data_IF_683212964948
#
_entry.id   IF_683212964948
#
_cell.length_a   1.000
_cell.length_b   1.000
_cell.length_c   1.000
_cell.angle_alpha   90.00
_cell.angle_beta   90.00
_cell.angle_gamma   90.00
#
_symmetry.space_group_name_H-M   'P 1'
#
loop_
_entity.id
_entity.type
_entity.pdbx_description
1 polymer ?
#
# COMPACT_ATOMS: atom_id res chain seq x y z
N UNK A 1 8.41 -25.59 -10.55
CA UNK A 1 8.51 -24.47 -9.28
C UNK A 1 6.94 -23.49 -9.46
N UNK A 2 5.91 -24.07 -8.94
CA UNK A 2 5.01 -22.80 -9.31
C UNK A 2 5.17 -21.63 -8.78
N UNK A 3 4.59 -20.71 -10.21
CA UNK A 3 4.97 -19.34 -9.69
C UNK A 3 4.26 -18.76 -8.85
N UNK A 4 4.89 -18.14 -7.99
CA UNK A 4 4.45 -17.32 -6.63
C UNK A 4 4.00 -16.64 -6.57
N UNK A 5 2.33 -16.07 -6.68
CA UNK A 5 1.52 -15.29 -7.27
C UNK A 5 1.74 -13.83 -6.51
N UNK A 6 1.32 -12.77 -7.42
CA UNK A 6 1.61 -11.51 -6.54
C UNK A 6 1.18 -11.26 -5.29
N UNK A 7 0.15 -12.16 -5.41
CA UNK A 7 -0.96 -11.84 -3.99
C UNK A 7 0.06 -12.97 -2.24
N UNK A 8 0.53 -14.10 -2.65
CA UNK A 8 0.70 -14.49 -1.75
C UNK A 8 2.01 -13.88 -1.37
N UNK A 9 3.15 -13.31 -2.07
CA UNK A 9 4.28 -11.84 -2.30
C UNK A 9 3.38 -10.94 -1.10
N UNK A 10 2.78 -10.30 -1.32
CA UNK A 10 1.95 -9.25 -1.00
C UNK A 10 1.35 -9.74 0.38
N UNK A 11 0.93 -10.95 0.35
CA UNK A 11 0.52 -11.60 1.93
C UNK A 11 1.98 -12.11 3.02
N UNK A 12 2.95 -12.40 2.25
CA UNK A 12 4.14 -12.62 2.71
C UNK A 12 4.70 -11.59 3.06
N UNK A 13 5.02 -10.24 2.49
CA UNK A 13 5.11 -9.01 2.89
C UNK A 13 4.72 -8.46 4.31
N UNK A 14 3.57 -8.36 4.31
CA UNK A 14 2.47 -7.80 4.95
C UNK A 14 2.54 -8.71 6.10
N UNK A 15 2.64 -9.87 6.03
CA UNK A 15 2.82 -10.71 7.92
C UNK A 15 4.37 -10.31 8.05
N UNK A 16 5.35 -10.20 7.52
CA UNK A 16 6.67 -9.48 7.86
C UNK A 16 6.76 -8.29 8.38
N UNK A 17 5.80 -7.43 8.07
CA UNK A 17 5.84 -6.74 8.37
C UNK A 17 4.60 -6.41 9.69
N UNK A 18 3.77 -6.89 9.86
CA UNK A 18 2.96 -6.86 10.74
C UNK A 18 3.97 -7.61 11.93
N UNK A 19 4.64 -8.21 12.19
CA UNK A 19 6.09 -9.65 13.26
C UNK A 19 6.98 -7.84 13.60
N UNK A 20 7.46 -7.24 12.61
CA UNK A 20 8.36 -6.49 12.69
C UNK A 20 7.94 -4.72 13.56
N UNK A 21 6.32 -4.83 13.27
CA UNK A 21 5.77 -3.80 14.04
C UNK A 21 5.43 -4.00 15.53
N UNK A 22 5.54 -5.30 15.86
CA UNK A 22 4.96 -5.73 17.30
C UNK A 22 6.23 -5.46 17.55
N UNK A 23 7.41 -5.77 17.39
CA UNK A 23 8.73 -6.30 18.19
C UNK A 23 8.91 -4.50 18.25
N UNK A 24 9.23 -3.92 17.66
CA UNK A 24 9.17 -2.61 17.69
C UNK A 24 8.63 -1.82 18.26
N UNK A 25 7.45 -2.01 18.80
CA UNK A 25 6.88 -1.04 19.86
C UNK A 25 6.22 -2.57 20.74
N UNK A 26 7.07 -3.16 21.20
CA UNK A 26 6.58 -3.95 22.23
C UNK A 26 5.35 -4.34 22.75
N UNK A 27 5.05 -4.75 21.43
CA UNK A 27 3.14 -4.92 21.28
C UNK A 27 2.87 -6.76 21.15
N UNK A 28 2.57 -6.71 21.71
CA UNK A 28 2.16 -8.63 21.10
C UNK A 28 1.22 -8.80 20.00
N UNK A 29 0.27 -8.14 19.86
CA UNK A 29 -0.84 -7.93 18.51
C UNK A 29 -1.02 -6.82 18.46
N UNK A 30 -1.62 -6.50 16.88
CA UNK A 30 -2.02 -5.58 16.28
C UNK A 30 -3.55 -6.06 16.51
N UNK A 31 -4.47 -5.53 17.41
CA UNK A 31 -5.93 -5.88 17.18
C UNK A 31 -6.21 -7.29 17.96
N UNK A 32 -5.23 -7.95 18.71
CA UNK A 32 -5.05 -9.32 19.01
C UNK A 32 -4.46 -10.07 17.83
N UNK A 33 -4.31 -9.95 16.73
CA UNK A 33 -3.72 -10.59 15.65
C UNK A 33 -1.61 -10.62 15.66
N UNK A 34 -1.23 -11.00 15.40
CA UNK A 34 -0.26 -11.24 15.14
C UNK A 34 0.27 -11.27 13.49
N UNK A 35 -0.34 -11.95 12.62
CA UNK A 35 -0.12 -11.69 11.12
C UNK A 35 -1.16 -11.00 10.39
N UNK A 36 -1.15 -10.42 9.58
CA UNK A 36 -1.57 -9.12 8.40
C UNK A 36 -2.52 -9.83 7.60
N UNK A 37 -2.59 -11.64 7.79
CA UNK A 37 -3.85 -12.42 7.09
C UNK A 37 -4.21 -12.49 7.90
N UNK A 38 -4.52 -12.80 9.24
CA UNK A 38 -5.54 -12.62 10.20
C UNK A 38 -6.55 -11.65 10.46
N UNK A 39 -5.48 -10.67 10.33
CA UNK A 39 -6.27 -8.89 10.61
C UNK A 39 -7.44 -8.59 9.25
N UNK A 40 -6.67 -9.24 8.24
CA UNK A 40 -7.62 -9.22 7.18
C UNK A 40 -8.40 -10.04 6.62
N UNK A 41 -8.31 -11.12 7.28
CA UNK A 41 -9.42 -12.52 7.66
C UNK A 41 -10.37 -11.97 8.20
N UNK A 42 -10.23 -11.50 9.25
CA UNK A 42 -11.38 -10.94 10.72
C UNK A 42 -12.28 -9.85 9.58
N UNK A 43 -11.51 -9.00 8.99
CA UNK A 43 -12.06 -7.77 8.14
C UNK A 43 -12.45 -8.52 7.01
N UNK A 44 -12.58 -9.45 6.36
CA UNK A 44 -13.21 -9.83 5.35
C UNK A 44 -14.43 -10.68 5.96
N UNK A 45 -14.40 -11.58 6.94
CA UNK A 45 -15.36 -11.97 7.87
C UNK A 45 -17.28 -11.18 8.19
N UNK A 46 -16.20 -9.49 9.10
CA UNK A 46 -16.81 -8.68 9.27
C UNK A 46 -17.74 -7.97 8.52
N UNK A 47 -17.02 -7.58 7.10
CA UNK A 47 -17.52 -6.96 6.09
C UNK A 47 -18.77 -8.16 4.69
N UNK A 48 -18.51 -9.13 5.36
CA UNK A 48 -18.74 -10.09 4.07
C UNK A 48 -17.78 -10.42 2.82
N UNK A 49 -16.76 -9.56 3.02
CA UNK A 49 -15.92 -9.61 1.63
C UNK A 49 -15.54 -10.77 1.04
N UNK A 50 -15.38 -11.27 0.11
CA UNK A 50 -14.69 -12.25 -0.75
C UNK A 50 -13.43 -11.92 -1.35
N UNK A 51 -12.59 -13.07 -1.48
CA UNK A 51 -11.44 -12.85 -2.42
C UNK A 51 -11.51 -13.09 -3.67
N UNK A 52 -11.50 -12.32 -4.46
CA UNK A 52 -11.35 -12.61 -5.95
C UNK A 52 -10.46 -12.98 -6.37
N UNK A 53 -10.93 -14.11 -7.39
CA UNK A 53 -9.13 -14.25 -7.47
C UNK A 53 -7.88 -13.48 -8.10
N UNK A 54 -8.32 -12.36 -8.67
CA UNK A 54 -7.28 -11.58 -9.14
C UNK A 54 -7.31 -10.59 -8.88
N UNK A 55 -8.41 -10.27 -8.20
CA UNK A 55 -8.95 -8.35 -7.37
C UNK A 55 -8.96 -8.67 -5.98
N UNK A 56 -8.93 -7.42 -5.96
CA UNK A 56 -9.32 -7.10 -4.07
C UNK A 56 -10.52 -7.43 -3.71
N UNK A 57 -10.66 -7.63 -2.51
CA UNK A 57 -11.98 -7.38 -1.96
C UNK A 57 -13.10 -6.23 -2.56
N UNK A 58 -12.60 -5.42 -2.92
CA UNK A 58 -13.43 -4.03 -3.15
C UNK A 58 -13.29 -4.05 -4.84
N UNK A 59 -13.02 -4.75 -5.64
CA UNK A 59 -12.86 -4.79 -6.94
C UNK A 59 -12.32 -3.83 -7.98
N UNK A 60 -11.19 -3.24 -7.12
CA UNK A 60 -10.63 -1.68 -7.87
C UNK A 60 -8.97 -2.33 -7.59
N UNK A 61 -8.47 -2.89 -7.51
CA UNK A 61 -7.12 -3.28 -7.03
C UNK A 61 -6.97 -4.90 -7.99
N UNK A 62 -5.87 -5.33 -9.15
CA UNK A 62 -5.55 -5.80 -9.32
C UNK A 62 -4.12 -6.24 -9.02
N UNK A 63 -3.49 -7.41 -9.32
CA UNK A 63 -2.04 -7.71 -9.40
C UNK A 63 -1.81 -7.93 -10.72
N UNK A 64 -0.47 -7.70 -11.67
CA UNK A 64 -0.63 -7.81 -12.81
C UNK A 64 0.88 -8.07 -13.17
N UNK A 65 1.57 -9.27 -13.84
CA UNK A 65 2.88 -9.64 -13.89
C UNK A 65 3.70 -8.82 -14.46
N UNK A 66 4.68 -8.53 -14.50
CA UNK A 66 5.75 -7.86 -15.43
C UNK A 66 6.87 -8.87 -15.30
N UNK A 67 8.16 -8.17 -16.75
CA UNK A 67 9.21 -8.54 -17.02
C UNK A 67 9.85 -9.29 -15.81
N UNK A 68 10.11 -8.58 -14.90
CA UNK A 68 10.88 -8.64 -13.19
C UNK A 68 10.00 -8.76 -12.33
N UNK A 69 8.75 -9.22 -12.46
CA UNK A 69 8.16 -9.28 -11.10
C UNK A 69 6.75 -9.31 -11.78
N UNK A 70 6.16 -8.37 -10.38
CA UNK A 70 4.84 -8.32 -9.69
C UNK A 70 4.10 -6.57 -9.82
N UNK A 71 3.51 -5.89 -10.30
CA UNK A 71 3.09 -4.45 -9.65
C UNK A 71 1.27 -4.65 -9.46
N UNK A 72 1.22 -3.95 -8.47
CA UNK A 72 -0.39 -3.80 -7.86
C UNK A 72 -1.04 -2.33 -8.58
N UNK A 73 -2.01 -2.37 -9.06
CA UNK A 73 -2.73 -1.61 -9.56
C UNK A 73 -3.81 -1.37 -8.87
N UNK A 74 -4.02 -0.05 -8.67
CA UNK A 74 -5.63 0.32 -7.79
C UNK A 74 -6.17 1.58 -8.07
N UNK A 75 -7.21 1.06 -9.01
CA UNK A 75 -7.86 2.67 -9.75
C UNK A 75 -9.36 2.29 -9.15
N UNK A 76 -9.20 3.18 -8.05
CA UNK A 76 -10.64 3.39 -7.17
C UNK A 76 -11.40 4.42 -7.65
N UNK A 77 -10.77 5.22 -8.15
CA UNK A 77 -11.53 6.56 -8.81
C UNK A 77 -11.95 6.58 -10.08
N UNK A 78 -12.88 7.53 -10.55
CA UNK A 78 -13.48 7.26 -11.90
C UNK A 78 -12.12 8.11 -13.01
N UNK A 79 -11.80 8.91 -12.14
CA UNK A 79 -10.70 9.80 -12.96
C UNK A 79 -9.39 9.38 -13.07
N UNK A 80 -9.39 8.04 -12.51
CA UNK A 80 -7.49 7.08 -12.86
C UNK A 80 -8.00 6.74 -14.21
N UNK A 81 -9.07 6.55 -14.73
CA UNK A 81 -9.34 5.78 -16.46
C UNK A 81 -8.53 6.82 -17.59
N UNK A 82 -8.51 8.28 -16.91
CA UNK A 82 -8.27 9.59 -17.94
C UNK A 82 -6.69 9.47 -17.62
N UNK A 83 -6.33 8.82 -17.15
CA UNK A 83 -4.86 9.00 -16.67
C UNK A 83 -3.86 7.94 -17.48
N UNK A 84 -5.14 6.52 -17.69
CA UNK A 84 -4.46 5.57 -18.14
C UNK A 84 -3.71 5.64 -19.84
N UNK A 85 -3.84 6.65 -20.49
CA UNK A 85 -3.44 6.70 -21.64
C UNK A 85 -2.18 7.29 -21.69
N UNK A 86 -2.07 8.12 -20.63
CA UNK A 86 -0.79 9.21 -20.72
C UNK A 86 0.41 8.07 -19.79
N UNK A 87 0.05 6.87 -18.40
CA UNK A 87 0.54 6.30 -18.10
C UNK A 87 0.89 5.25 -19.36
N UNK A 88 0.29 4.94 -19.67
CA UNK A 88 0.59 3.11 -20.72
C UNK A 88 0.73 3.29 -22.15
N UNK A 89 0.69 4.39 -22.68
CA UNK A 89 0.71 4.72 -24.12
C UNK A 89 -0.63 3.92 -24.78
N UNK A 90 -1.57 3.99 -23.82
CA UNK A 90 -2.68 2.90 -24.69
C UNK A 90 -3.68 3.70 -25.37
N UNK A 91 -4.91 3.90 -26.49
CA UNK A 91 -5.45 4.57 -26.70
C UNK A 91 -6.73 5.25 -25.66
N UNK A 92 -7.01 6.54 -25.78
CA UNK A 92 -7.79 6.76 -24.57
C UNK A 92 -9.62 6.41 -25.03
N UNK A 93 -10.61 6.16 -24.54
CA UNK A 93 -11.66 5.79 -24.56
C UNK A 93 -12.60 6.37 -23.63
N UNK A 94 -12.90 8.20 -23.05
CA UNK A 94 -13.59 8.85 -22.63
C UNK A 94 -15.39 8.27 -22.13
N UNK A 95 -15.38 7.74 -23.33
CA UNK A 95 -16.88 7.17 -22.89
C UNK A 95 -16.79 6.22 -22.49
N UNK A 96 -15.53 5.52 -21.84
CA UNK A 96 -16.08 4.10 -21.18
C UNK A 96 -15.80 4.42 -19.77
N UNK A 97 -16.43 3.65 -18.92
CA UNK A 97 -16.72 3.96 -17.62
C UNK A 97 -15.60 2.99 -16.26
N UNK A 98 -15.61 1.91 -17.69
CA UNK A 98 -15.35 0.61 -17.01
C UNK A 98 -13.60 0.98 -17.50
N UNK A 99 -12.91 -0.39 -16.46
CA UNK A 99 -11.53 -0.21 -16.23
C UNK A 99 -11.33 -1.66 -17.31
N UNK A 100 -10.34 -1.21 -18.25
CA UNK A 100 -9.95 -2.39 -19.45
C UNK A 100 -8.55 -2.86 -18.90
N UNK A 101 -9.07 -3.61 -17.85
CA UNK A 101 -8.12 -4.55 -17.41
C UNK A 101 -7.43 -4.99 -18.62
N UNK A 102 -7.87 -5.85 -19.39
CA UNK A 102 -6.94 -6.70 -20.59
C UNK A 102 -6.07 -5.95 -21.27
N UNK A 103 -6.71 -4.71 -21.21
CA UNK A 103 -5.30 -3.99 -22.37
C UNK A 103 -4.31 -3.28 -21.17
N UNK A 104 -4.70 -2.90 -19.90
CA UNK A 104 -3.80 -2.72 -19.20
C UNK A 104 -2.82 -4.32 -18.82
N UNK A 105 -3.55 -5.14 -18.47
CA UNK A 105 -2.92 -6.28 -18.95
C UNK A 105 -1.42 -6.84 -19.74
N UNK A 106 -1.96 -6.49 -21.12
CA UNK A 106 -1.10 -6.27 -21.93
C UNK A 106 -0.39 -5.26 -22.37
N UNK A 107 -0.35 -3.98 -22.04
CA UNK A 107 0.18 -3.60 -22.26
C UNK A 107 1.73 -3.18 -20.99
N UNK A 108 1.61 -3.71 -19.73
CA UNK A 108 2.38 -3.60 -18.55
C UNK A 108 3.16 -4.77 -18.66
N UNK A 109 2.84 -6.17 -19.60
CA UNK A 109 3.25 -7.47 -19.30
C UNK A 109 4.70 -7.66 -19.24
N UNK A 110 5.38 -6.33 -20.69
CA UNK A 110 6.51 -6.83 -21.47
C UNK A 110 7.35 -5.50 -20.62
N UNK A 111 6.35 -4.66 -19.88
CA UNK A 111 7.59 -3.61 -18.86
C UNK A 111 8.15 -4.04 -17.76
N UNK A 112 9.51 -3.10 -17.58
CA UNK A 112 9.85 -3.26 -16.00
C UNK A 112 9.26 -2.56 -14.78
N UNK A 113 9.43 -3.15 -14.04
CA UNK A 113 8.29 -2.95 -12.93
C UNK A 113 8.26 -1.23 -12.22
N UNK A 114 9.57 -1.14 -12.60
CA UNK A 114 9.81 0.32 -12.00
C UNK A 114 9.95 1.20 -12.93
N UNK A 115 9.95 1.31 -13.88
CA UNK A 115 9.54 2.54 -15.25
C UNK A 115 7.90 2.44 -14.53
N UNK A 116 6.87 1.08 -14.76
CA UNK A 116 5.61 1.30 -14.76
C UNK A 116 5.20 2.19 -13.11
N UNK A 117 5.43 1.60 -12.17
CA UNK A 117 5.76 2.40 -11.07
C UNK A 117 5.66 3.96 -10.90
N UNK A 118 7.16 4.47 -11.46
CA UNK A 118 7.53 5.99 -11.60
C UNK A 118 6.69 6.57 -12.78
N UNK A 119 6.40 6.35 -13.45
CA UNK A 119 5.79 7.33 -14.35
C UNK A 119 3.87 7.08 -13.62
N UNK A 120 3.43 5.88 -13.09
CA UNK A 120 1.95 6.19 -12.36
C UNK A 120 2.33 7.08 -10.97
N UNK A 121 3.80 7.26 -10.48
CA UNK A 121 3.45 7.94 -9.30
C UNK A 121 3.58 9.40 -9.98
N UNK A 122 4.12 9.81 -11.23
CA UNK A 122 4.09 11.20 -11.58
C UNK A 122 2.95 11.03 -12.06
N UNK A 123 1.62 10.70 -12.30
CA UNK A 123 0.60 10.80 -12.67
C UNK A 123 -0.20 11.31 -11.57
N UNK A 124 -0.15 10.53 -10.42
CA UNK A 124 -0.52 10.53 -9.06
C UNK A 124 -1.36 9.53 -9.08
N UNK A 125 -1.20 7.91 -10.03
CA UNK A 125 -2.01 6.68 -9.72
C UNK A 125 -1.80 6.36 -8.84
N UNK A 126 -2.29 5.44 -8.32
CA UNK A 126 -2.18 4.18 -6.68
C UNK A 126 -1.40 3.32 -7.90
N UNK A 127 -0.24 2.78 -7.86
CA UNK A 127 1.07 1.41 -8.49
C UNK A 127 1.62 1.55 -7.85
N UNK A 128 2.06 0.39 -7.25
CA UNK A 128 2.95 -0.34 -6.36
C UNK A 128 4.03 -1.41 -7.16
N UNK A 129 5.06 -1.46 -6.84
CA UNK A 129 6.08 -2.76 -7.07
C UNK A 129 5.66 -3.61 -6.13
N UNK A 130 5.34 -4.99 -6.39
CA UNK A 130 5.13 -6.17 -5.23
C UNK A 130 7.01 -6.26 -5.06
N UNK A 131 7.40 -6.77 -3.42
CA UNK A 131 8.18 -6.66 -3.20
C UNK A 131 8.96 -8.18 -3.75
N UNK A 132 9.72 -8.39 -4.15
CA UNK A 132 10.56 -9.78 -4.14
C UNK A 132 11.43 -9.83 -3.05
N UNK A 133 10.78 -10.44 -2.18
CA UNK A 133 11.43 -10.58 -0.47
C UNK A 133 13.16 -11.28 -0.85
N UNK A 134 13.69 -11.80 -1.83
CA UNK A 134 14.75 -12.47 -1.81
C UNK A 134 15.67 -11.42 -2.68
N UNK A 135 15.35 -10.05 -3.23
CA UNK A 135 16.54 -9.69 -4.30
C UNK A 135 15.94 -8.20 -4.19
N UNK A 136 14.84 -7.62 -3.57
CA UNK A 136 14.66 -6.35 -3.62
C UNK A 136 15.22 -5.57 -2.17
N UNK A 137 16.15 -4.01 -2.39
CA UNK A 137 15.60 -3.69 -1.69
C UNK A 137 15.11 -2.76 -1.64
N UNK A 138 14.39 -2.87 0.29
CA UNK A 138 13.44 -1.41 0.17
C UNK A 138 13.98 -0.39 -0.12
N UNK A 139 13.56 0.49 -0.99
CA UNK A 139 13.82 1.86 -1.28
C UNK A 139 13.52 2.92 -0.64
N UNK A 140 12.48 2.94 0.39
CA UNK A 140 12.64 4.10 1.35
C UNK A 140 13.75 3.86 2.77
N UNK A 141 13.88 2.20 3.18
CA UNK A 141 14.69 2.06 4.07
C UNK A 141 15.87 2.40 3.25
N UNK A 142 16.50 2.29 2.12
CA UNK A 142 17.89 3.02 1.39
C UNK A 142 18.19 4.25 1.42
N UNK A 143 16.72 4.86 0.64
CA UNK A 143 16.67 6.40 0.75
C UNK A 143 16.70 7.01 2.09
N UNK A 144 16.31 6.44 3.10
CA UNK A 144 16.52 6.47 4.49
C UNK A 144 17.53 6.22 5.09
N UNK A 145 18.61 5.30 4.56
CA UNK A 145 20.14 4.75 4.81
C UNK A 145 19.30 4.09 6.37
N UNK A 146 18.29 3.03 6.18
CA UNK A 146 18.20 2.03 7.57
C UNK A 146 18.15 0.71 6.83
N UNK A 147 18.21 0.03 7.95
CA UNK A 147 18.42 -1.08 7.73
C UNK A 147 17.04 -2.06 8.12
N UNK A 148 17.23 -3.32 7.44
CA UNK A 148 16.01 -4.29 8.20
C UNK A 148 16.21 -4.97 9.29
N UNK A 149 15.21 -3.87 10.48
CA UNK A 149 15.40 -3.90 11.55
C UNK A 149 15.59 -2.70 12.35
N UNK A 150 15.19 -1.62 12.06
CA UNK A 150 15.69 -0.29 12.36
C UNK A 150 14.19 -0.11 12.89
N UNK A 151 13.88 0.90 14.08
CA UNK A 151 12.90 1.26 14.51
C UNK A 151 12.06 2.43 13.58
N UNK A 152 11.24 2.90 14.11
CA UNK A 152 10.51 4.04 13.46
C UNK A 152 11.56 5.27 12.53
N UNK A 153 11.27 5.83 11.76
CA UNK A 153 12.10 6.94 11.41
C UNK A 153 11.86 8.26 11.92
N UNK A 154 12.32 8.60 12.37
CA UNK A 154 12.49 9.85 13.05
C UNK A 154 13.55 10.91 12.71
N UNK A 155 12.95 11.94 11.90
CA UNK A 155 13.70 12.97 11.09
C UNK A 155 13.21 14.07 11.98
N UNK A 156 14.55 14.65 12.54
CA UNK A 156 14.81 15.98 13.04
C UNK A 156 14.22 16.72 12.16
N UNK A 157 13.83 18.56 13.14
CA UNK A 157 13.45 19.28 12.53
C UNK A 157 14.35 19.82 11.10
N UNK A 158 15.56 19.63 11.59
CA UNK A 158 16.64 19.30 9.73
C UNK A 158 17.01 18.90 8.59
N UNK A 159 15.40 17.54 8.99
CA UNK A 159 15.83 16.54 8.29
C UNK A 159 16.40 15.30 8.14
N UNK A 160 17.46 15.21 9.63
CA UNK A 160 18.41 14.52 9.81
C UNK A 160 17.20 13.01 10.20
N UNK A 161 17.44 12.33 9.67
CA UNK A 161 17.13 10.23 10.08
C UNK A 161 18.15 10.09 11.27
N UNK A 162 17.24 9.86 12.05
CA UNK A 162 17.82 9.05 13.38
C UNK A 162 17.30 7.16 13.32
N UNK A 163 18.19 6.34 12.98
CA UNK A 163 17.59 5.31 13.45
C UNK A 163 17.41 4.37 14.39
N UNK A 164 17.52 5.55 15.71
CA UNK A 164 17.83 4.96 17.71
C UNK A 164 17.27 5.97 17.92
N UNK A 165 15.53 5.62 17.84
CA UNK A 165 14.90 6.85 18.80
C UNK A 165 13.94 5.81 19.27
N UNK A 166 14.15 5.63 20.84
CA UNK A 166 12.86 5.37 21.16
C UNK A 166 11.77 6.02 20.87
N UNK A 167 10.49 5.56 20.90
CA UNK A 167 9.20 6.30 19.89
C UNK A 167 9.09 7.15 21.96
N UNK A 168 9.12 8.62 21.16
CA UNK A 168 8.90 9.85 22.12
C UNK A 168 7.69 9.38 23.37
N UNK A 169 7.38 9.79 24.03
CA UNK A 169 6.20 9.19 25.20
C UNK A 169 4.58 9.83 24.71
N UNK A 170 4.90 10.66 23.79
CA UNK A 170 3.66 11.34 23.27
C UNK A 170 3.59 11.46 21.92
N UNK A 171 3.62 10.55 21.06
CA UNK A 171 3.81 10.32 19.20
C UNK A 171 2.25 10.59 19.14
N UNK A 172 3.25 12.28 18.02
CA UNK A 172 1.61 12.82 17.48
C UNK A 172 2.02 12.85 16.16
N UNK A 173 0.77 11.59 15.38
CA UNK A 173 0.58 11.33 13.80
C UNK A 173 -0.53 12.64 13.24
N UNK A 174 0.32 13.32 12.37
CA UNK A 174 -0.45 13.64 11.61
C UNK A 174 -1.04 13.12 10.31
N UNK A 175 -2.12 12.24 10.00
CA UNK A 175 -2.44 11.56 9.22
C UNK A 175 -3.31 12.69 7.94
N UNK A 176 -2.59 12.84 6.77
CA UNK A 176 -2.75 13.55 5.20
C UNK A 176 -3.26 12.83 4.09
N UNK A 177 -3.22 11.59 4.74
CA UNK A 177 -3.77 10.41 3.75
C UNK A 177 -5.07 9.98 3.12
N UNK A 178 -5.40 9.85 2.22
CA UNK A 178 -6.71 9.05 1.83
C UNK A 178 -6.44 8.02 1.38
N UNK A 179 -7.71 7.33 1.18
CA UNK A 179 -8.00 5.84 0.63
C UNK A 179 -7.42 4.88 1.75
N UNK A 180 -6.97 3.27 1.64
CA UNK A 180 -6.95 2.42 2.05
C UNK A 180 -5.41 2.46 3.18
N UNK A 181 -4.54 2.56 2.75
CA UNK A 181 -3.34 2.45 3.15
C UNK A 181 -2.97 3.35 4.44
N UNK A 182 -2.68 4.76 4.43
CA UNK A 182 -2.67 5.68 5.30
C UNK A 182 -3.46 5.75 6.33
N UNK A 183 -4.94 5.79 6.31
CA UNK A 183 -5.74 5.44 7.39
C UNK A 183 -5.60 4.43 8.41
N UNK A 184 -5.45 3.61 7.51
CA UNK A 184 -4.77 1.73 8.27
C UNK A 184 -3.62 2.13 8.93
N UNK A 185 -2.53 2.73 8.55
CA UNK A 185 -1.37 2.58 9.54
C UNK A 185 -1.67 3.86 10.12
N UNK A 186 -2.42 5.32 9.96
CA UNK A 186 -2.80 5.76 11.25
C UNK A 186 -3.39 5.31 12.51
N UNK A 187 -4.31 3.98 11.70
CA UNK A 187 -5.06 3.05 13.07
C UNK A 187 -4.21 2.66 14.23
N UNK A 188 -3.26 1.96 13.07
CA UNK A 188 -2.54 1.10 13.71
C UNK A 188 -1.48 1.92 14.78
N UNK A 189 -1.17 2.96 14.51
CA UNK A 189 -0.09 3.71 15.24
C UNK A 189 -0.81 4.37 16.58
N UNK A 190 -2.57 4.51 16.19
CA UNK A 190 -3.65 4.93 17.50
C UNK A 190 -3.48 3.66 18.23
N UNK A 191 -3.84 2.72 17.60
CA UNK A 191 -4.35 1.14 18.82
C UNK A 191 -2.46 1.40 19.34
N UNK A 192 -1.32 1.74 19.15
CA UNK A 192 -0.17 1.72 19.89
C UNK A 192 0.13 2.95 20.35
N UNK A 193 -0.92 3.55 20.51
CA UNK A 193 -0.96 4.41 21.54
C UNK A 193 -0.63 6.22 21.58
N UNK A 194 -0.44 6.49 20.13
CA UNK A 194 -0.18 7.51 19.44
C UNK A 194 -1.54 8.28 19.34
N UNK A 195 -1.24 9.61 19.26
CA UNK A 195 -2.01 10.75 18.90
C UNK A 195 -2.59 11.10 17.72
N UNK A 196 -3.63 10.54 17.03
CA UNK A 196 -3.68 10.55 15.43
C UNK A 196 -4.55 11.91 15.35
N UNK A 197 -4.10 12.76 14.44
CA UNK A 197 -5.00 13.75 14.00
C UNK A 197 -5.42 13.87 12.47
N UNK A 198 -6.13 13.26 12.21
CA UNK A 198 -6.70 13.21 10.64
C UNK A 198 -7.56 14.86 10.25
N UNK A 199 -6.52 15.08 9.22
CA UNK A 199 -6.15 16.20 8.54
C UNK A 199 -7.18 16.12 7.06
N UNK A 200 -8.09 16.82 6.37
CA UNK A 200 -8.68 15.83 5.10
C UNK A 200 -8.99 17.37 4.11
N UNK A 201 -9.12 17.18 2.98
CA UNK A 201 -9.77 18.58 2.32
C UNK A 201 -11.02 18.55 2.46
N UNK A 202 -11.46 19.80 2.64
CA UNK A 202 -13.08 20.57 2.48
C UNK A 202 -14.16 20.06 1.18
N UNK A 203 -12.95 20.04 0.15
CA UNK A 203 -13.65 20.03 -0.95
C UNK A 203 -13.49 18.42 -1.60
N UNK A 204 -12.41 18.06 -1.14
CA UNK A 204 -12.30 15.91 -1.89
C UNK A 204 -11.51 15.50 0.13
N UNK A 205 -13.22 15.49 0.74
CA UNK A 205 -12.87 14.03 1.73
C UNK A 205 -12.21 12.89 1.64
N UNK A 206 -11.95 11.94 2.77
CA UNK A 206 -11.13 10.92 2.56
C UNK A 206 -12.81 10.14 2.46
N UNK A 207 -12.39 9.09 1.70
CA UNK A 207 -13.54 8.17 1.28
C UNK A 207 -13.82 6.89 2.33
N UNK A 208 -12.54 6.86 2.76
CA UNK A 208 -12.89 6.00 4.16
C UNK A 208 -13.32 6.42 5.37
N UNK A 209 -13.78 8.01 5.58
CA UNK A 209 -13.82 8.26 6.84
C UNK A 209 -15.35 7.84 7.09
N UNK A 210 -16.25 6.97 6.15
CA UNK A 210 -17.97 6.36 6.53
C UNK A 210 -17.41 4.75 7.12
N UNK A 211 -15.80 4.66 7.64
CA UNK A 211 -15.52 3.15 7.70
C UNK A 211 -15.83 2.57 6.35
N UNK A 212 -16.57 0.95 6.77
CA UNK A 212 -17.05 0.06 6.21
C UNK A 212 -18.83 0.34 5.48
N UNK A 213 -18.57 0.25 4.30
CA UNK A 213 -19.83 0.10 3.57
C UNK A 213 -20.01 -1.03 3.21
#
# INVERSE_FOLDING_TARGET
MAVISGWDRAVSFADGFVARLADIHGIDSIGGETSASAILGKRAALTGLQSQASFSAGGSCRFLPVVDGWIAVNLPRPDDLDLLPAWLGIPSNPASKTVPWDEIAGSVQTRDRWSLVRGAQELGLVVAAVPDASNDVDEQLAERKMAAGDRLCLASADGTATADATAPPELVVVDLSSLCAGPLCARILGDAGAKVIKVESNSRPDGARLGNA
#
